data_IF_272920813050
#
_entry.id   IF_272920813050
#
_cell.length_a   1.000
_cell.length_b   1.000
_cell.length_c   1.000
_cell.angle_alpha   90.00
_cell.angle_beta   90.00
_cell.angle_gamma   90.00
#
_symmetry.space_group_name_H-M   'P 1'
#
loop_
_entity.id
_entity.type
_entity.pdbx_description
1 polymer ?
#
# COMPACT_ATOMS: atom_id res chain seq x y z
N UNK A 1 26.03 7.35 5.03
CA UNK A 1 25.02 7.96 5.62
C UNK A 1 24.41 8.86 6.73
N UNK A 2 24.40 7.69 7.81
CA UNK A 2 24.39 7.90 9.26
C UNK A 2 25.13 9.26 9.90
N UNK A 3 26.33 9.23 9.70
CA UNK A 3 27.65 9.62 10.23
C UNK A 3 27.56 10.93 9.09
N UNK A 4 27.02 11.38 8.00
CA UNK A 4 27.29 12.37 7.03
C UNK A 4 25.47 13.35 7.66
N UNK A 5 24.78 12.87 7.89
CA UNK A 5 23.59 13.31 8.46
C UNK A 5 23.76 13.41 10.00
N UNK A 6 24.05 13.34 10.76
CA UNK A 6 24.48 13.49 12.04
C UNK A 6 25.11 14.71 12.58
N UNK A 7 26.02 15.00 11.46
CA UNK A 7 26.70 15.87 11.61
C UNK A 7 26.62 17.32 11.07
N UNK A 8 25.04 17.09 10.81
CA UNK A 8 24.32 18.77 10.07
C UNK A 8 23.00 18.48 10.79
N UNK A 9 22.86 18.21 11.82
CA UNK A 9 21.68 17.93 12.75
C UNK A 9 20.76 17.18 12.12
N UNK A 10 20.61 16.62 11.16
CA UNK A 10 19.76 15.59 11.09
C UNK A 10 19.81 14.24 11.87
N UNK A 11 18.50 13.36 11.30
CA UNK A 11 18.26 11.97 11.95
C UNK A 11 18.19 10.81 10.61
N UNK A 12 18.96 9.70 10.46
CA UNK A 12 18.70 8.77 9.45
C UNK A 12 18.24 7.36 10.64
N UNK A 13 16.72 6.75 9.97
CA UNK A 13 16.69 5.32 10.02
C UNK A 13 16.34 5.11 9.22
N UNK A 14 16.57 3.67 9.12
CA UNK A 14 15.65 2.54 8.53
C UNK A 14 14.32 2.47 8.55
N UNK A 15 13.70 2.55 7.07
CA UNK A 15 11.56 2.87 6.86
C UNK A 15 11.29 1.77 7.83
N UNK A 16 10.52 2.15 9.43
CA UNK A 16 9.83 1.03 9.98
C UNK A 16 9.29 0.68 9.33
N UNK A 17 8.19 1.03 8.22
CA UNK A 17 6.78 0.41 7.78
C UNK A 17 7.49 -0.71 6.73
N UNK A 18 8.96 -1.03 5.91
CA UNK A 18 8.87 -1.65 5.37
C UNK A 18 10.81 -1.52 5.19
N UNK A 19 11.42 -2.67 5.26
CA UNK A 19 13.52 -2.33 5.25
C UNK A 19 13.72 -1.96 3.59
N UNK A 20 12.93 -2.84 2.91
CA UNK A 20 12.94 -2.86 1.37
C UNK A 20 12.85 -1.33 1.25
N UNK A 21 11.97 -0.54 1.54
CA UNK A 21 11.48 1.09 1.40
C UNK A 21 12.99 1.85 1.67
N UNK A 22 14.31 1.20 1.83
CA UNK A 22 15.28 1.75 2.31
C UNK A 22 15.35 3.05 3.89
N UNK A 23 16.29 4.06 3.36
CA UNK A 23 16.18 4.70 4.85
C UNK A 23 15.23 5.81 4.94
N UNK A 24 15.03 6.89 5.25
CA UNK A 24 14.55 8.23 5.80
C UNK A 24 15.55 8.22 6.36
N UNK A 25 15.74 9.97 5.50
CA UNK A 25 16.45 11.13 6.20
C UNK A 25 15.74 12.43 6.54
N UNK A 26 15.70 13.14 7.74
CA UNK A 26 15.20 13.86 8.48
C UNK A 26 16.38 15.10 8.63
N UNK A 27 16.09 15.91 7.89
CA UNK A 27 17.44 17.20 8.18
C UNK A 27 16.48 18.76 8.36
N UNK A 28 17.59 19.34 9.01
CA UNK A 28 16.67 20.73 9.49
C UNK A 28 16.38 21.40 7.90
N UNK A 29 15.51 22.57 7.75
CA UNK A 29 15.14 23.21 6.62
C UNK A 29 16.44 24.16 6.53
N UNK A 30 16.75 24.53 5.43
CA UNK A 30 17.91 25.79 5.46
C UNK A 30 19.07 25.66 5.62
N UNK A 31 19.34 24.12 6.01
CA UNK A 31 20.63 23.37 5.65
C UNK A 31 21.36 23.38 4.62
N UNK A 32 22.88 23.23 4.54
CA UNK A 32 23.22 22.95 3.35
C UNK A 32 23.16 21.06 3.41
N UNK A 33 22.65 20.31 4.36
CA UNK A 33 22.72 19.03 3.91
C UNK A 33 21.42 18.56 3.20
N UNK A 34 20.16 18.92 3.27
CA UNK A 34 19.34 18.96 1.70
C UNK A 34 19.99 19.16 0.45
N UNK A 35 20.96 19.94 -0.06
CA UNK A 35 21.63 20.17 -1.38
C UNK A 35 22.53 18.64 -1.20
N UNK A 36 23.02 18.60 -0.17
CA UNK A 36 24.41 17.66 -0.22
C UNK A 36 23.64 16.64 -0.58
N UNK A 37 22.72 15.78 -0.18
CA UNK A 37 21.84 15.01 -0.21
C UNK A 37 20.86 14.66 -1.36
N UNK A 38 20.55 16.12 -2.55
CA UNK A 38 19.93 15.90 -3.42
C UNK A 38 20.95 16.00 -4.54
N UNK A 39 22.61 16.36 -4.46
CA UNK A 39 23.58 16.62 -5.60
C UNK A 39 24.20 14.94 -5.55
N UNK A 40 24.22 14.14 -4.09
CA UNK A 40 24.32 12.69 -4.49
C UNK A 40 23.60 11.94 -5.91
N UNK A 41 22.73 12.90 -6.51
CA UNK A 41 21.68 12.30 -7.07
C UNK A 41 20.33 11.52 -6.66
N UNK A 42 19.97 12.52 -5.80
CA UNK A 42 17.89 12.59 -5.64
C UNK A 42 17.39 11.83 -6.43
N UNK A 43 16.17 10.50 -6.51
CA UNK A 43 15.78 9.91 -7.12
C UNK A 43 14.41 10.94 -7.06
N UNK A 44 13.65 11.08 -8.36
CA UNK A 44 12.99 12.18 -8.48
C UNK A 44 11.22 11.45 -7.91
N UNK A 45 10.70 11.96 -7.22
CA UNK A 45 9.20 11.74 -6.99
C UNK A 45 8.54 10.71 -7.86
N UNK A 46 8.23 10.38 -8.72
CA UNK A 46 8.27 9.15 -10.18
C UNK A 46 8.51 8.19 -9.50
N UNK A 47 10.29 7.94 -9.45
CA UNK A 47 10.93 6.65 -8.75
C UNK A 47 10.66 6.71 -7.54
N UNK A 48 10.43 6.94 -6.53
CA UNK A 48 9.95 6.74 -5.23
C UNK A 48 8.93 6.05 -5.44
N UNK A 49 7.56 7.20 -6.04
CA UNK A 49 5.97 6.42 -6.27
C UNK A 49 6.41 4.92 -6.67
N UNK A 50 7.08 4.78 -7.67
CA UNK A 50 7.32 3.66 -8.62
C UNK A 50 7.38 2.17 -7.50
N UNK A 51 8.44 2.71 -6.90
CA UNK A 51 8.99 1.86 -5.56
C UNK A 51 8.36 1.34 -4.83
N UNK A 52 7.26 2.25 -4.28
CA UNK A 52 6.47 1.96 -3.09
C UNK A 52 4.85 1.43 -3.85
N UNK A 53 4.71 1.57 -4.99
CA UNK A 53 3.60 1.12 -5.43
C UNK A 53 3.80 -0.08 -5.50
N UNK A 54 5.38 -0.73 -6.15
CA UNK A 54 6.04 -2.33 -6.40
C UNK A 54 6.28 -2.87 -5.09
N UNK A 55 6.13 -2.23 -3.94
CA UNK A 55 6.70 -2.53 -2.59
C UNK A 55 4.82 -2.95 -1.77
N UNK A 56 3.90 -2.53 -2.79
CA UNK A 56 2.39 -2.42 -2.15
C UNK A 56 2.48 -1.69 -1.08
N UNK A 57 3.15 -0.63 -0.54
CA UNK A 57 2.98 0.22 0.73
C UNK A 57 2.15 1.61 -0.01
N UNK A 58 1.06 1.73 0.83
CA UNK A 58 -0.13 2.79 0.51
C UNK A 58 0.36 4.49 1.56
N UNK A 59 -0.02 5.54 0.88
CA UNK A 59 0.45 6.83 1.41
C UNK A 59 -1.24 7.17 1.51
N UNK A 60 -0.94 7.86 2.50
CA UNK A 60 -1.80 9.07 2.84
C UNK A 60 -2.75 10.20 1.74
N UNK A 61 -3.90 10.56 1.66
CA UNK A 61 -4.07 11.38 0.24
C UNK A 61 -4.03 10.79 -1.07
N UNK A 62 -3.34 9.75 -1.09
CA UNK A 62 -3.14 9.09 -2.58
C UNK A 62 -3.84 7.51 -2.75
N UNK A 63 -3.71 7.15 -1.27
CA UNK A 63 -4.01 5.61 -1.83
C UNK A 63 -5.43 5.23 -1.01
N UNK A 64 -5.93 5.95 -0.23
CA UNK A 64 -6.52 5.96 1.54
C UNK A 64 -7.06 7.28 2.14
N UNK A 65 -8.08 7.62 1.97
CA UNK A 65 -8.28 9.10 3.12
C UNK A 65 -8.44 9.21 4.13
N UNK A 66 -7.60 9.77 5.06
CA UNK A 66 -7.56 10.37 6.49
C UNK A 66 -9.07 10.35 6.74
N UNK A 67 -9.43 9.41 8.17
CA UNK A 67 -10.61 9.77 8.81
C UNK A 67 -11.96 8.87 8.34
N UNK A 68 -11.75 8.58 6.93
CA UNK A 68 -12.67 7.33 6.12
C UNK A 68 -12.21 6.46 6.43
N UNK A 69 -10.89 6.03 6.38
CA UNK A 69 -10.37 4.59 6.24
C UNK A 69 -9.74 3.66 7.71
N UNK A 70 -10.21 2.83 7.64
CA UNK A 70 -9.79 2.33 9.46
C UNK A 70 -8.25 1.73 8.78
N UNK A 71 -7.72 1.75 9.93
CA UNK A 71 -5.90 1.05 10.24
C UNK A 71 -6.00 -0.11 9.03
N UNK A 72 -6.35 -1.22 9.41
CA UNK A 72 -6.34 -2.65 9.04
C UNK A 72 -6.75 -2.31 7.38
N UNK A 73 -7.35 -1.58 6.63
CA UNK A 73 -7.92 -0.97 5.10
C UNK A 73 -6.77 -0.23 4.15
N UNK A 74 -6.25 0.50 5.54
CA UNK A 74 -4.63 1.40 4.93
C UNK A 74 -3.25 0.47 5.51
N UNK A 75 -3.35 -1.16 5.64
CA UNK A 75 -2.44 -1.88 5.87
C UNK A 75 -1.63 -1.52 7.33
N UNK A 76 -2.28 -0.89 8.26
CA UNK A 76 -1.39 -0.42 9.27
C UNK A 76 -1.33 -1.63 10.17
N UNK A 77 -1.93 -2.48 10.10
CA UNK A 77 -1.67 -3.52 11.03
C UNK A 77 -0.57 -4.82 10.20
N UNK A 78 -0.53 -4.61 9.23
CA UNK A 78 1.19 -5.15 8.44
C UNK A 78 1.97 -4.55 8.02
N UNK A 79 2.23 -2.97 8.49
CA UNK A 79 3.23 -1.96 8.47
C UNK A 79 3.96 -1.44 9.15
N UNK A 80 3.47 -1.85 10.94
CA UNK A 80 3.74 -1.58 11.95
C UNK A 80 2.98 -0.47 12.40
N UNK A 81 2.17 0.45 11.62
CA UNK A 81 1.34 1.52 12.03
C UNK A 81 0.43 1.48 13.51
N UNK A 82 0.19 0.01 13.76
CA UNK A 82 -0.46 -0.29 14.76
C UNK A 82 -0.11 -0.82 15.92
N UNK A 83 -0.30 -0.85 17.18
CA UNK A 83 0.35 -1.34 18.11
C UNK A 83 -0.65 -2.24 18.72
N UNK A 84 -0.81 -4.02 18.98
CA UNK A 84 -1.71 -4.45 19.28
C UNK A 84 -1.06 -5.01 21.09
N UNK A 85 0.15 -4.52 21.77
CA UNK A 85 0.41 -4.36 22.90
C UNK A 85 0.47 -3.84 23.28
N UNK A 86 0.48 -2.07 23.45
CA UNK A 86 0.54 -1.10 23.75
C UNK A 86 -0.33 -0.70 24.99
N UNK A 87 -1.27 -1.41 25.70
CA UNK A 87 -3.04 -1.22 26.35
C UNK A 87 -4.19 -0.59 25.91
N UNK A 88 -5.04 0.05 26.48
CA UNK A 88 -5.72 0.84 26.44
C UNK A 88 -5.54 2.28 25.69
N UNK A 89 -5.98 2.57 24.76
CA UNK A 89 -6.17 3.96 23.72
C UNK A 89 -8.03 3.90 23.33
N UNK A 90 -7.59 5.29 22.47
CA UNK A 90 -9.18 5.83 22.33
C UNK A 90 -9.21 5.08 21.30
N UNK A 91 -10.59 4.50 20.73
CA UNK A 91 -10.32 4.07 19.67
C UNK A 91 -10.36 2.32 19.15
N UNK A 92 -9.40 1.96 20.06
CA UNK A 92 -9.07 0.61 20.21
C UNK A 92 -10.16 -0.63 19.84
N UNK A 93 -11.45 -0.47 20.79
CA UNK A 93 -12.30 -1.12 19.71
C UNK A 93 -12.71 -1.50 18.67
N UNK A 94 -12.69 -0.99 17.87
CA UNK A 94 -12.64 -0.98 16.42
C UNK A 94 -11.55 -1.81 15.72
N UNK A 95 -10.44 -1.35 16.01
CA UNK A 95 -9.22 -2.15 15.90
C UNK A 95 -9.00 -3.54 16.16
N UNK A 96 -9.41 -3.40 17.71
CA UNK A 96 -9.42 -4.77 18.13
C UNK A 96 -10.18 -5.86 17.57
N UNK A 97 -11.64 -5.40 17.34
CA UNK A 97 -12.44 -6.60 16.40
C UNK A 97 -12.33 -6.27 14.90
N UNK A 98 -11.41 -4.96 14.36
CA UNK A 98 -11.27 -5.88 12.78
C UNK A 98 -10.11 -7.10 13.21
N UNK A 99 -8.93 -7.01 13.90
CA UNK A 99 -8.05 -7.73 14.18
C UNK A 99 -8.30 -9.10 14.14
N UNK A 100 -9.88 -8.91 15.78
CA UNK A 100 -9.94 -10.72 16.06
C UNK A 100 -10.51 -11.33 15.08
N UNK A 101 -11.95 -10.50 14.27
CA UNK A 101 -12.47 -10.95 13.41
C UNK A 101 -12.12 -11.26 12.00
N UNK A 102 -11.08 -10.93 11.91
CA UNK A 102 -10.64 -11.12 10.53
C UNK A 102 -11.24 -9.88 9.18
N UNK A 103 -12.10 -9.39 9.63
CA UNK A 103 -13.10 -8.67 9.02
C UNK A 103 -12.57 -7.07 8.13
N UNK A 104 -11.55 -7.25 7.93
CA UNK A 104 -11.19 -6.08 6.70
C UNK A 104 -11.39 -6.48 5.76
N UNK A 105 -12.87 -6.18 5.63
CA UNK A 105 -13.07 -6.89 3.90
C UNK A 105 -13.09 -5.84 2.83
N UNK A 106 -12.14 -5.08 2.82
CA UNK A 106 -11.21 -3.98 2.17
C UNK A 106 -9.81 -3.66 2.20
N UNK A 107 -9.26 -3.64 2.09
CA UNK A 107 -7.90 -3.24 1.97
C UNK A 107 -7.30 -2.65 0.54
N UNK A 108 -6.50 -1.73 0.78
CA UNK A 108 -5.18 -1.77 -0.15
C UNK A 108 -4.93 -2.52 -0.67
N UNK A 109 -4.21 -2.69 -1.97
CA UNK A 109 -3.55 -4.29 -2.27
C UNK A 109 -2.88 -3.49 -3.89
N UNK A 110 -1.52 -4.20 -4.27
CA UNK A 110 -1.06 -3.99 -5.55
C UNK A 110 -2.19 -4.79 -6.29
N UNK A 111 -2.34 -3.94 -7.33
CA UNK A 111 -3.12 -4.74 -8.82
C UNK A 111 -1.70 -4.42 -9.99
N UNK A 112 -1.39 -5.30 -11.09
CA UNK A 112 -0.97 -5.55 -12.11
C UNK A 112 -1.87 -5.72 -13.29
N UNK A 113 -2.26 -4.53 -14.05
CA UNK A 113 -2.55 -4.84 -15.49
C UNK A 113 -1.96 -4.97 -16.50
N UNK A 114 -3.12 -5.88 -17.52
CA UNK A 114 -2.67 -6.17 -18.65
C UNK A 114 -1.54 -5.40 -19.72
N UNK A 115 -2.08 -4.03 -19.58
CA UNK A 115 -1.51 -2.73 -20.27
C UNK A 115 -1.09 -1.65 -19.27
N UNK A 116 -0.76 -0.27 -19.68
CA UNK A 116 -1.47 0.85 -18.91
C UNK A 116 -2.39 0.97 -18.27
N UNK A 117 -2.25 1.34 -16.68
CA UNK A 117 -3.81 1.43 -16.00
C UNK A 117 -4.16 2.83 -16.01
N UNK A 118 -5.14 3.32 -16.11
CA UNK A 118 -6.17 4.01 -16.10
C UNK A 118 -5.82 4.99 -15.13
N UNK A 119 -6.39 6.74 -14.88
CA UNK A 119 -5.37 7.57 -14.04
C UNK A 119 -6.00 7.21 -12.80
N UNK A 120 -5.58 7.56 -11.32
CA UNK A 120 -5.72 7.34 -10.05
C UNK A 120 -7.13 7.98 -9.88
N UNK A 121 -7.78 6.67 -8.66
CA UNK A 121 -9.99 7.47 -8.50
C UNK A 121 -10.46 6.62 -10.02
N UNK A 122 -9.98 5.99 -10.93
CA UNK A 122 -10.42 5.40 -11.82
C UNK A 122 -10.84 4.11 -11.05
N UNK A 123 -12.34 3.27 -11.42
CA UNK A 123 -12.88 2.16 -10.79
C UNK A 123 -12.17 1.09 -11.23
N UNK A 124 -12.53 0.26 -9.90
CA UNK A 124 -11.72 -1.17 -10.54
C UNK A 124 -13.18 -2.13 -10.41
N UNK A 125 -13.64 -3.11 -10.99
CA UNK A 125 -14.87 -3.28 -11.29
C UNK A 125 -14.67 -4.87 -11.66
N UNK A 126 -15.59 -5.67 -11.34
CA UNK A 126 -15.71 -7.87 -11.80
C UNK A 126 -17.08 -7.26 -12.06
N UNK A 127 -17.01 -7.70 -13.77
CA UNK A 127 -18.23 -7.65 -14.66
C UNK A 127 -19.23 -6.42 -14.48
N UNK A 128 -20.03 -6.02 -13.84
CA UNK A 128 -21.07 -5.32 -13.56
C UNK A 128 -20.71 -4.71 -12.41
N UNK A 129 -20.17 -5.31 -11.46
CA UNK A 129 -19.94 -4.66 -9.86
C UNK A 129 -18.70 -3.54 -9.44
N UNK A 130 -18.87 -2.67 -8.92
CA UNK A 130 -18.05 -1.77 -8.65
C UNK A 130 -17.39 -2.37 -7.10
N UNK A 131 -15.86 -3.06 -7.45
CA UNK A 131 -15.33 -3.54 -6.21
C UNK A 131 -14.49 -2.59 -5.77
N UNK A 132 -14.06 -1.75 -6.30
CA UNK A 132 -12.96 -0.64 -5.44
C UNK A 132 -12.48 0.67 -6.49
N UNK A 133 -11.21 1.59 -6.10
CA UNK A 133 -10.66 1.98 -6.74
C UNK A 133 -9.25 2.06 -6.78
N UNK A 134 -8.72 2.93 -8.28
CA UNK A 134 -7.41 2.74 -8.13
C UNK A 134 -6.52 3.68 -7.16
N UNK A 135 -5.86 3.72 -6.25
CA UNK A 135 -4.83 5.41 -5.98
C UNK A 135 -3.61 5.47 -6.69
N UNK A 136 -2.43 5.10 -6.14
CA UNK A 136 -1.01 5.41 -6.85
C UNK A 136 -1.16 5.05 -8.24
N UNK A 137 -0.47 5.15 -9.23
CA UNK A 137 -0.58 4.34 -10.68
C UNK A 137 1.09 4.28 -10.81
N UNK A 138 1.35 3.16 -11.64
CA UNK A 138 2.67 3.85 -11.79
C UNK A 138 3.06 2.80 -13.53
N UNK A 139 2.94 3.07 -14.71
CA UNK A 139 3.03 2.52 -15.97
C UNK A 139 1.50 1.35 -15.77
N UNK A 140 1.85 -0.12 -15.67
CA UNK A 140 1.18 -1.26 -15.67
C UNK A 140 0.56 -1.56 -13.98
N UNK A 141 1.23 -1.11 -13.27
CA UNK A 141 1.18 -0.94 -11.73
C UNK A 141 0.33 -0.11 -11.32
N UNK A 142 -0.44 -0.44 -9.84
CA UNK A 142 -1.30 0.32 -9.26
C UNK A 142 -1.34 -0.29 -7.58
N UNK A 143 -1.76 0.42 -7.02
CA UNK A 143 -2.37 0.08 -5.56
C UNK A 143 -3.82 0.46 -5.81
N UNK A 144 -4.57 -0.65 -5.09
CA UNK A 144 -5.91 -0.24 -5.50
C UNK A 144 -6.62 -0.50 -4.04
N UNK A 145 -7.41 0.15 -3.57
CA UNK A 145 -8.47 -0.13 -2.23
C UNK A 145 -9.42 -0.56 -2.98
N UNK A 146 -9.60 -2.02 -2.48
CA UNK A 146 -10.48 -3.21 -3.15
C UNK A 146 -11.48 -3.90 -2.10
N UNK A 147 -12.45 -4.54 -2.63
CA UNK A 147 -13.83 -5.30 -1.31
C UNK A 147 -12.91 -6.31 -2.23
N UNK A 148 -12.18 -6.92 -0.99
CA UNK A 148 -10.97 -8.58 -1.09
C UNK A 148 -12.39 -9.98 -1.40
N UNK A 149 -13.55 -9.16 -0.64
CA UNK A 149 -14.59 -10.52 -0.66
C UNK A 149 -15.01 -10.26 -1.86
N UNK A 150 -15.44 -9.42 -2.73
CA UNK A 150 -15.61 -9.31 -4.03
C UNK A 150 -14.57 -9.59 -4.93
N UNK A 151 -13.66 -9.53 -4.86
CA UNK A 151 -12.72 -9.68 -5.57
C UNK A 151 -12.40 -11.28 -5.47
N UNK A 152 -12.40 -11.91 -4.44
CA UNK A 152 -12.21 -13.39 -4.15
C UNK A 152 -13.26 -13.98 -4.98
N UNK A 153 -14.65 -13.89 -4.48
CA UNK A 153 -16.07 -14.13 -5.20
C UNK A 153 -15.79 -13.99 -6.84
N UNK A 154 -15.15 -12.96 -7.91
CA UNK A 154 -15.23 -12.48 -9.06
C UNK A 154 -14.00 -13.84 -9.69
N UNK A 155 -12.84 -13.69 -8.70
CA UNK A 155 -11.41 -14.80 -9.27
C UNK A 155 -12.11 -16.32 -9.10
N UNK A 156 -12.86 -16.93 -8.02
CA UNK A 156 -13.25 -17.78 -7.92
C UNK A 156 -14.18 -18.42 -9.58
N UNK A 157 -15.24 -17.53 -9.27
CA UNK A 157 -15.90 -17.47 -10.64
C UNK A 157 -15.25 -17.46 -12.25
N UNK A 158 -14.19 -16.94 -11.96
CA UNK A 158 -13.45 -16.38 -13.51
C UNK A 158 -13.85 -15.34 -14.06
N UNK A 159 -14.62 -14.22 -13.39
CA UNK A 159 -14.88 -12.91 -13.29
C UNK A 159 -13.22 -12.30 -13.62
N UNK A 160 -13.25 -11.43 -14.69
CA UNK A 160 -11.64 -10.70 -15.22
C UNK A 160 -12.37 -9.30 -13.98
N UNK A 161 -11.20 -8.96 -13.29
CA UNK A 161 -10.89 -7.66 -13.17
C UNK A 161 -10.46 -6.51 -13.74
N UNK A 162 -11.36 -5.66 -13.80
CA UNK A 162 -10.84 -4.32 -14.59
C UNK A 162 -11.14 -3.38 -14.06
N UNK A 163 -9.89 -2.32 -14.41
CA UNK A 163 -9.70 -1.09 -14.34
C UNK A 163 -9.76 -0.27 -15.44
N UNK A 164 -10.61 0.51 -15.99
CA UNK A 164 -11.60 1.10 -17.03
C UNK A 164 -11.52 -0.47 -18.40
N UNK A 165 -10.87 -0.24 -19.36
CA UNK A 165 -10.77 -1.23 -20.29
C UNK A 165 -9.53 -2.47 -20.20
N UNK A 166 -8.77 -2.16 -18.88
CA UNK A 166 -7.55 -2.94 -18.63
C UNK A 166 -7.75 -3.91 -17.75
N UNK A 167 -7.18 -4.97 -18.32
CA UNK A 167 -7.82 -6.44 -17.10
C UNK A 167 -6.39 -6.49 -15.86
N UNK A 168 -6.82 -6.37 -14.94
CA UNK A 168 -6.18 -6.39 -13.55
C UNK A 168 -6.00 -7.59 -12.73
N UNK A 169 -4.66 -8.32 -12.39
CA UNK A 169 -4.59 -9.11 -11.47
C UNK A 169 -4.09 -8.92 -10.17
N UNK A 170 -5.04 -9.19 -9.13
CA UNK A 170 -3.86 -8.72 -7.40
C UNK A 170 -2.68 -9.26 -7.38
N UNK A 171 -1.69 -8.69 -6.84
CA UNK A 171 -0.42 -9.19 -6.42
C UNK A 171 -0.18 -9.13 -4.75
N UNK A 172 -0.63 -9.88 -4.13
CA UNK A 172 -0.31 -10.04 -2.94
C UNK A 172 1.38 -10.02 -2.09
N UNK A 173 1.29 -9.20 -1.82
CA UNK A 173 3.02 -8.92 -1.28
C UNK A 173 3.57 -9.93 -0.05
N UNK A 174 4.51 -10.66 -0.08
CA UNK A 174 5.25 -11.01 0.37
C UNK A 174 5.46 -11.39 1.56
N UNK A 175 4.61 -10.21 1.80
CA UNK A 175 5.44 -9.51 3.63
C UNK A 175 3.91 -9.21 4.13
N UNK A 176 2.58 -9.16 3.23
CA UNK A 176 1.68 -9.35 4.00
C UNK A 176 1.12 -10.64 4.77
N UNK A 177 -0.01 -10.22 5.36
CA UNK A 177 -0.09 -11.84 6.37
C UNK A 177 -1.46 -12.09 5.88
N UNK A 178 -2.58 -11.48 5.13
CA UNK A 178 -3.96 -11.58 4.81
C UNK A 178 -3.38 -12.11 3.27
N UNK A 179 -4.54 -13.09 3.32
CA UNK A 179 -4.73 -13.63 1.62
C UNK A 179 -5.78 -13.62 0.55
N UNK A 180 -6.04 -13.51 -0.34
CA UNK A 180 -6.94 -14.12 -1.14
C UNK A 180 -7.12 -15.69 -1.05
N UNK A 181 -7.50 -15.88 -0.12
CA UNK A 181 -7.12 -17.43 -0.45
C UNK A 181 -8.98 -18.12 -1.45
N UNK A 182 -7.94 -17.90 -2.96
CA UNK A 182 -8.70 -19.05 -3.66
C UNK A 182 -7.88 -20.02 -3.92
N UNK A 183 -8.65 -21.12 -2.90
CA UNK A 183 -8.79 -22.61 -2.99
C UNK A 183 -8.10 -22.70 -4.45
N UNK A 184 -6.96 -23.00 -4.85
CA UNK A 184 -6.66 -24.05 -6.01
C UNK A 184 -7.28 -25.24 -5.58
N UNK A 185 -8.11 -25.67 -6.31
CA UNK A 185 -8.76 -27.05 -6.51
C UNK A 185 -7.30 -27.66 -6.63
N UNK A 186 -7.05 -28.66 -6.02
CA UNK A 186 -5.89 -29.73 -6.04
C UNK A 186 -6.44 -30.00 -8.17
N UNK A 187 -5.55 -30.19 -8.72
CA UNK A 187 -5.44 -31.02 -10.09
C UNK A 187 -5.72 -32.56 -9.71
N UNK A 188 -6.56 -32.90 -10.66
CA UNK A 188 -7.29 -34.43 -10.22
C UNK A 188 -6.17 -35.81 -10.96
#
# INVERSE_FOLDING_TARGET
>A
VEAAVAQSGGVAFVDPRLPAMGARVLVPVGGDSAERLTAQGAARVPAYRAMRVALGVPEAGEDFRLGDTFPHEALYDQLGGVSFTKGCFVGQEVVSRMQHRGTARKRVVPVVGTGLLPEPGSEVRAGASLIGTLGSVSGNRALAMLRLDRAREAIGTGVALMAGETAVKLEIPKWATFGIDVTEEPEA
#
